data_IF_260879311935
#
_entry.id   IF_260879311935
#
_cell.length_a   1.000
_cell.length_b   1.000
_cell.length_c   1.000
_cell.angle_alpha   90.00
_cell.angle_beta   90.00
_cell.angle_gamma   90.00
#
_symmetry.space_group_name_H-M   'P 1'
#
loop_
_entity.id
_entity.type
_entity.pdbx_description
1 polymer ?
#
# COMPACT_ATOMS: atom_id res chain seq x y z
N UNK A 1 -38.33 5.78 -71.74
CA UNK A 1 -37.81 7.01 -72.42
C UNK A 1 -36.67 7.57 -71.30
N UNK A 2 -35.52 7.59 -71.12
CA UNK A 2 -34.17 8.18 -71.35
C UNK A 2 -34.20 7.96 -69.49
N UNK A 3 -32.59 8.18 -68.90
CA UNK A 3 -31.26 8.08 -69.23
C UNK A 3 -30.87 7.61 -68.71
N UNK A 4 -28.94 6.88 -68.75
CA UNK A 4 -27.76 7.81 -67.98
C UNK A 4 -27.45 7.43 -66.65
N UNK A 5 -26.47 6.22 -66.71
CA UNK A 5 -24.74 6.56 -66.40
C UNK A 5 -24.79 7.63 -65.45
N UNK A 6 -24.00 7.41 -64.09
CA UNK A 6 -22.52 6.62 -64.77
C UNK A 6 -21.47 6.54 -63.22
N UNK A 7 -20.17 5.67 -63.47
CA UNK A 7 -19.49 5.59 -62.77
C UNK A 7 -19.40 5.85 -61.13
N UNK A 8 -18.16 4.92 -61.09
CA UNK A 8 -17.05 4.14 -61.56
C UNK A 8 -16.27 3.80 -60.26
N UNK A 9 -15.45 2.64 -60.53
CA UNK A 9 -14.08 2.13 -60.39
C UNK A 9 -14.09 1.39 -59.13
N UNK A 10 -13.23 0.26 -58.30
CA UNK A 10 -12.01 0.00 -59.44
C UNK A 10 -11.96 -1.29 -59.08
N UNK A 11 -11.34 -2.84 -59.54
CA UNK A 11 -11.14 -3.90 -59.69
C UNK A 11 -9.94 -4.14 -58.73
N UNK A 12 -9.75 -4.70 -58.15
CA UNK A 12 -8.92 -5.49 -58.79
C UNK A 12 -7.34 -6.23 -57.14
N UNK A 13 -6.86 -7.13 -57.08
CA UNK A 13 -6.51 -8.52 -57.27
C UNK A 13 -5.80 -9.55 -56.58
N UNK A 14 -6.25 -10.72 -56.26
CA UNK A 14 -5.39 -11.64 -55.48
C UNK A 14 -4.31 -11.56 -54.10
N UNK A 15 -3.82 -12.51 -53.60
CA UNK A 15 -3.21 -13.82 -53.81
C UNK A 15 -3.63 -14.89 -52.64
N UNK A 16 -3.57 -16.21 -52.67
CA UNK A 16 -3.82 -17.27 -51.45
C UNK A 16 -1.88 -17.60 -50.87
N UNK A 17 -1.61 -17.43 -50.15
CA UNK A 17 -0.56 -18.35 -49.26
C UNK A 17 0.48 -17.61 -48.78
N UNK A 18 1.06 -18.01 -47.20
CA UNK A 18 1.84 -19.02 -46.50
C UNK A 18 1.69 -18.97 -45.34
N UNK A 19 1.23 -20.05 -44.71
CA UNK A 19 1.56 -20.37 -43.23
C UNK A 19 2.73 -20.05 -42.87
N UNK A 20 2.54 -18.95 -41.23
CA UNK A 20 4.25 -18.68 -40.52
C UNK A 20 3.57 -18.83 -39.58
N UNK A 21 4.08 -20.12 -38.40
CA UNK A 21 4.07 -19.95 -37.10
C UNK A 21 4.84 -19.14 -36.69
N UNK A 22 4.20 -18.52 -35.50
CA UNK A 22 4.74 -17.32 -34.70
C UNK A 22 4.41 -16.73 -33.60
N UNK A 23 4.89 -17.59 -32.27
CA UNK A 23 4.65 -17.32 -30.84
C UNK A 23 3.52 -16.16 -30.30
N UNK A 24 2.37 -16.60 -30.46
CA UNK A 24 1.72 -16.17 -29.21
C UNK A 24 2.45 -15.79 -28.12
N UNK A 25 3.23 -14.84 -28.00
CA UNK A 25 3.98 -13.97 -26.92
C UNK A 25 2.64 -14.30 -25.67
N UNK A 26 1.82 -14.71 -25.17
CA UNK A 26 1.35 -15.04 -23.68
C UNK A 26 2.03 -13.60 -23.07
N UNK A 27 1.69 -12.80 -23.18
CA UNK A 27 2.27 -11.52 -22.10
C UNK A 27 1.13 -11.97 -20.80
N UNK A 28 2.35 -13.01 -20.51
CA UNK A 28 2.05 -12.63 -18.52
C UNK A 28 1.52 -11.66 -18.17
N UNK A 29 0.38 -11.27 -18.07
CA UNK A 29 -0.30 -9.97 -17.28
C UNK A 29 0.46 -10.80 -16.15
N UNK A 30 1.16 -9.93 -15.40
CA UNK A 30 1.72 -10.27 -14.07
C UNK A 30 0.78 -9.41 -13.24
N UNK A 31 0.17 -9.77 -12.07
CA UNK A 31 -0.86 -9.11 -11.79
C UNK A 31 0.06 -8.08 -11.00
N UNK A 32 0.64 -7.00 -11.56
CA UNK A 32 0.81 -5.76 -10.87
C UNK A 32 -0.38 -5.27 -10.01
N UNK A 33 0.34 -6.05 -8.71
CA UNK A 33 -0.40 -6.21 -7.41
C UNK A 33 -1.08 -4.48 -7.40
N UNK A 34 -2.66 -4.95 -6.93
CA UNK A 34 -3.16 -3.80 -6.91
C UNK A 34 -3.19 -2.37 -6.36
N UNK A 35 -3.02 -1.62 -6.99
CA UNK A 35 -2.65 -0.20 -6.29
C UNK A 35 -4.11 0.05 -5.37
N UNK A 36 -3.63 0.40 -4.06
CA UNK A 36 -5.28 0.61 -3.45
C UNK A 36 -4.91 2.31 -2.49
N UNK A 37 -5.73 3.05 -3.73
CA UNK A 37 -5.52 4.74 -3.01
C UNK A 37 -6.90 4.82 -1.85
N UNK A 38 -6.17 6.03 -1.40
CA UNK A 38 -7.98 6.11 -0.33
C UNK A 38 -7.17 7.20 0.20
N UNK A 39 -8.17 7.19 1.47
CA UNK A 39 -7.56 8.13 2.96
C UNK A 39 -7.59 7.51 4.23
N UNK A 40 -6.73 7.40 4.79
CA UNK A 40 -6.03 7.32 6.49
C UNK A 40 -6.73 7.84 7.60
N UNK A 41 -7.10 7.20 8.40
CA UNK A 41 -7.07 8.41 10.15
C UNK A 41 -6.30 7.26 10.93
N UNK A 42 -5.30 7.86 11.15
CA UNK A 42 -4.01 7.41 11.95
C UNK A 42 -3.94 8.22 13.33
N UNK A 43 -3.80 7.66 14.61
CA UNK A 43 -3.74 7.89 15.85
C UNK A 43 -2.39 7.39 16.15
N UNK A 44 -1.66 8.11 16.60
CA UNK A 44 -0.10 8.10 16.47
C UNK A 44 -0.03 8.78 18.42
N UNK A 45 0.25 7.67 19.07
CA UNK A 45 0.54 7.48 20.16
C UNK A 45 1.69 8.17 20.98
N UNK A 46 1.80 8.45 22.05
CA UNK A 46 3.32 9.31 22.49
C UNK A 46 4.42 8.17 22.39
N UNK A 47 4.04 7.13 22.56
CA UNK A 47 4.96 5.73 22.79
C UNK A 47 5.86 5.83 21.24
N UNK A 48 5.26 6.46 19.93
CA UNK A 48 5.50 6.08 18.82
C UNK A 48 4.69 4.72 18.03
N UNK A 49 3.96 4.36 18.97
CA UNK A 49 3.32 3.38 17.96
C UNK A 49 1.89 4.28 17.36
N UNK A 50 1.61 3.24 16.80
CA UNK A 50 0.13 3.75 15.25
C UNK A 50 -0.64 2.96 15.48
N UNK A 51 -2.19 3.42 15.65
CA UNK A 51 -2.92 2.60 14.97
C UNK A 51 -4.26 3.78 14.29
N UNK A 52 -4.84 3.24 13.58
CA UNK A 52 -6.01 3.72 12.87
C UNK A 52 -6.48 2.79 11.38
N UNK A 53 -7.01 3.75 10.57
CA UNK A 53 -7.90 2.81 9.47
C UNK A 53 -7.73 3.47 8.43
N UNK A 54 -7.65 2.39 7.10
CA UNK A 54 -7.80 3.09 5.79
C UNK A 54 -8.70 2.44 5.12
N UNK A 55 -9.38 3.64 4.56
CA UNK A 55 -10.75 3.37 3.37
C UNK A 55 -9.95 3.38 1.75
N UNK A 56 -9.75 2.57 1.77
CA UNK A 56 -10.01 2.09 -0.09
C UNK A 56 -10.66 2.77 -0.54
N UNK A 57 -10.48 3.76 -1.49
CA UNK A 57 -11.94 4.53 -2.32
C UNK A 57 -11.88 3.73 -4.07
N UNK A 58 -12.29 3.95 -4.86
CA UNK A 58 -13.86 4.04 -4.32
C UNK A 58 -14.72 2.59 -3.66
N UNK A 59 -14.26 1.63 -3.22
CA UNK A 59 -14.53 0.36 -3.19
C UNK A 59 -14.85 0.48 -1.75
N UNK A 60 -14.55 1.83 -0.95
CA UNK A 60 -14.76 2.02 0.38
C UNK A 60 -14.34 0.46 1.30
N UNK A 61 -13.97 -0.09 0.98
CA UNK A 61 -12.96 -1.29 1.64
C UNK A 61 -12.11 -0.78 3.12
N UNK A 62 -12.33 -1.14 4.28
CA UNK A 62 -12.30 -0.86 5.29
C UNK A 62 -10.77 -1.26 5.75
N UNK A 63 -9.66 -1.45 5.78
CA UNK A 63 -8.00 -1.88 6.82
C UNK A 63 -8.35 -1.25 7.92
N UNK A 64 -7.69 -2.17 8.84
CA UNK A 64 -6.86 -1.87 10.42
C UNK A 64 -5.59 -1.94 9.93
N UNK A 65 -4.77 -0.52 10.54
CA UNK A 65 -3.74 -0.30 10.41
C UNK A 65 -3.50 -0.40 12.21
N UNK A 66 -2.00 -1.29 12.40
CA UNK A 66 -1.91 -0.84 13.78
C UNK A 66 -0.32 -1.20 13.68
N UNK A 67 0.83 -0.79 14.42
CA UNK A 67 1.95 -0.10 13.99
C UNK A 67 2.83 -0.24 15.50
N UNK A 68 3.87 -0.75 15.44
CA UNK A 68 4.96 -0.77 16.58
C UNK A 68 5.91 -0.19 16.72
N UNK A 69 6.72 1.29 17.44
CA UNK A 69 7.54 1.65 16.71
C UNK A 69 9.19 0.45 17.40
N UNK A 70 10.32 0.25 15.86
CA UNK A 70 11.19 -0.27 16.56
C UNK A 70 12.21 -0.15 16.97
N UNK A 71 12.98 -0.15 18.32
CA UNK A 71 13.81 0.48 19.02
C UNK A 71 15.09 0.15 18.01
N UNK A 72 16.10 1.11 17.72
CA UNK A 72 17.52 1.46 17.20
C UNK A 72 17.95 1.66 18.21
N UNK A 73 19.28 1.13 18.55
CA UNK A 73 20.12 0.69 19.63
C UNK A 73 21.00 1.07 19.46
N UNK A 74 21.22 1.83 18.19
CA UNK A 74 22.96 1.92 17.13
C UNK A 74 22.16 3.54 16.82
N UNK A 75 22.78 5.25 17.94
CA UNK A 75 22.39 6.41 17.30
C UNK A 75 22.29 6.73 15.80
N UNK A 76 20.72 6.85 15.36
CA UNK A 76 20.65 6.74 13.82
C UNK A 76 20.94 8.64 13.65
N UNK A 77 21.80 8.19 13.11
CA UNK A 77 22.45 9.79 12.55
C UNK A 77 21.10 10.82 11.59
N UNK A 78 20.19 10.03 11.62
CA UNK A 78 19.00 10.16 10.81
C UNK A 78 17.81 11.45 11.49
N UNK A 79 18.29 12.33 12.33
CA UNK A 79 17.47 12.83 13.11
C UNK A 79 16.24 12.36 14.05
N UNK A 80 16.17 13.05 15.10
CA UNK A 80 15.19 12.52 16.22
C UNK A 80 13.83 12.31 15.93
N UNK A 81 13.64 12.79 14.15
CA UNK A 81 11.89 12.74 14.21
C UNK A 81 11.97 11.65 13.40
N UNK A 82 12.86 10.73 12.89
CA UNK A 82 12.98 9.20 12.33
C UNK A 82 12.71 7.65 13.04
N UNK A 83 11.65 7.28 12.35
CA UNK A 83 11.28 6.28 13.21
C UNK A 83 11.40 4.74 12.41
N UNK A 84 11.52 3.62 12.51
CA UNK A 84 10.83 2.77 11.72
C UNK A 84 9.64 1.98 12.64
N UNK A 85 8.73 1.62 11.75
CA UNK A 85 7.48 0.80 12.31
C UNK A 85 7.21 -0.26 11.63
N UNK A 86 6.98 -1.36 12.25
CA UNK A 86 5.92 -2.69 12.02
C UNK A 86 4.68 -2.47 12.00
N UNK A 87 4.45 -1.84 10.32
CA UNK A 87 2.96 -1.60 10.15
C UNK A 87 2.12 -3.65 10.12
N UNK A 88 1.50 -3.18 10.31
CA UNK A 88 0.38 -4.43 10.25
C UNK A 88 -0.72 -3.91 9.42
N UNK A 89 -1.37 -4.24 8.12
CA UNK A 89 -2.52 -3.98 7.45
C UNK A 89 -3.27 -5.24 7.71
N UNK A 90 -4.43 -4.65 8.60
CA UNK A 90 -5.82 -6.37 8.38
C UNK A 90 -6.60 -5.33 6.84
N UNK A 91 -6.70 -6.44 6.88
CA UNK A 91 -8.16 -6.57 6.06
C UNK A 91 -9.20 -7.13 6.52
N UNK A 92 -10.64 -6.31 7.44
CA UNK A 92 -11.35 -6.27 7.99
C UNK A 92 -12.19 -7.30 7.27
N UNK A 93 -12.36 -7.87 6.21
CA UNK A 93 -13.29 -8.50 5.45
C UNK A 93 -12.68 -9.91 6.04
N UNK A 94 -11.95 -9.93 5.20
CA UNK A 94 -10.93 -11.93 5.26
C UNK A 94 -10.58 -11.83 6.54
N UNK A 95 -10.33 -10.89 6.75
CA UNK A 95 -9.01 -10.69 8.21
C UNK A 95 -7.75 -11.75 8.25
N UNK A 96 -7.42 -12.00 7.03
CA UNK A 96 -6.13 -11.26 6.75
C UNK A 96 -5.25 -10.36 6.79
N UNK A 97 -3.76 -10.53 7.66
CA UNK A 97 -3.06 -9.58 8.03
C UNK A 97 -1.85 -9.65 6.82
N UNK A 98 -1.18 -8.53 6.83
CA UNK A 98 0.44 -8.44 6.01
C UNK A 98 1.25 -7.65 7.16
N UNK A 99 2.29 -7.87 7.48
CA UNK A 99 3.37 -6.95 8.21
C UNK A 99 4.18 -6.64 7.44
N UNK A 100 4.68 -5.23 7.64
CA UNK A 100 5.59 -4.79 6.62
C UNK A 100 6.32 -3.44 7.32
N UNK A 101 7.81 -3.20 7.03
CA UNK A 101 8.45 -2.16 8.14
C UNK A 101 8.39 -0.90 7.20
N UNK A 102 7.90 0.14 7.91
CA UNK A 102 8.03 1.35 7.28
C UNK A 102 8.61 2.58 8.06
N UNK A 103 8.79 3.74 7.14
CA UNK A 103 9.77 4.93 8.00
C UNK A 103 8.77 5.78 8.33
N UNK A 104 8.60 6.29 9.29
CA UNK A 104 7.88 7.47 9.81
C UNK A 104 8.12 8.61 10.13
N UNK A 105 8.36 9.64 9.84
CA UNK A 105 9.13 10.85 9.65
C UNK A 105 7.72 12.01 10.17
N UNK A 106 8.51 12.92 10.72
CA UNK A 106 7.53 14.53 11.09
C UNK A 106 6.75 15.02 12.20
N UNK A 107 7.13 14.19 13.22
CA UNK A 107 6.58 13.71 14.88
C UNK A 107 5.56 13.58 14.87
N UNK A 108 4.54 15.20 14.99
CA UNK A 108 2.69 14.73 15.25
C UNK A 108 2.50 15.11 14.02
N UNK A 109 3.29 15.52 12.76
CA UNK A 109 2.76 15.35 11.38
C UNK A 109 2.99 13.89 10.43
N UNK A 110 2.96 12.69 11.07
CA UNK A 110 3.27 11.76 10.72
C UNK A 110 3.51 11.77 8.71
N UNK A 111 4.76 11.14 8.77
CA UNK A 111 4.47 10.90 6.61
C UNK A 111 5.23 9.05 6.86
N UNK A 112 4.46 8.62 6.53
CA UNK A 112 5.07 6.67 6.51
C UNK A 112 5.40 6.94 4.77
N UNK A 113 6.55 6.28 4.50
CA UNK A 113 7.22 5.66 3.34
C UNK A 113 7.74 4.39 3.63
N UNK A 114 7.99 4.12 2.56
CA UNK A 114 9.25 2.70 2.42
C UNK A 114 10.07 2.92 3.22
N UNK A 115 11.05 1.75 3.31
CA UNK A 115 12.21 1.90 3.88
C UNK A 115 13.16 2.33 2.54
N UNK A 116 13.65 3.32 2.50
CA UNK A 116 14.77 2.98 1.32
C UNK A 116 16.16 2.77 2.26
N UNK A 117 16.55 2.62 2.93
CA UNK A 117 17.89 1.82 4.14
C UNK A 117 18.19 1.81 5.19
N UNK A 118 18.03 0.48 5.84
CA UNK A 118 17.75 0.31 7.16
C UNK A 118 19.01 0.08 7.89
N UNK A 119 20.14 0.91 7.70
CA UNK A 119 21.49 0.88 8.56
C UNK A 119 21.70 0.86 9.60
N UNK A 120 22.23 -0.25 10.75
CA UNK A 120 21.94 0.57 12.34
C UNK A 120 21.26 -0.64 13.02
N UNK A 121 19.90 -1.38 12.28
CA UNK A 121 19.05 -2.06 13.05
C UNK A 121 19.51 -3.86 12.90
N UNK A 122 18.94 -4.27 13.68
CA UNK A 122 19.34 -5.80 14.19
C UNK A 122 19.03 -6.45 12.68
N UNK A 123 19.44 -7.73 12.71
CA UNK A 123 19.70 -8.34 11.66
C UNK A 123 18.28 -9.37 11.07
N UNK A 124 17.43 -9.60 12.69
CA UNK A 124 16.17 -9.66 12.17
C UNK A 124 15.05 -8.67 11.41
N UNK A 125 15.54 -7.12 11.60
CA UNK A 125 15.07 -5.95 11.44
C UNK A 125 15.23 -5.95 9.75
N UNK A 126 16.72 -5.88 9.76
CA UNK A 126 17.30 -5.94 8.17
C UNK A 126 16.87 -7.69 7.43
N UNK A 127 16.69 -8.85 7.52
CA UNK A 127 16.08 -9.37 7.60
C UNK A 127 14.28 -9.09 6.78
N UNK A 128 13.42 -8.68 7.47
CA UNK A 128 12.32 -8.92 7.47
C UNK A 128 12.09 -7.28 6.45
N UNK A 129 13.39 -6.49 5.81
CA UNK A 129 13.44 -5.66 4.60
C UNK A 129 13.97 -5.71 3.41
N UNK A 130 14.40 -7.10 3.57
CA UNK A 130 15.32 -7.55 2.32
C UNK A 130 15.01 -9.06 1.83
N UNK A 131 14.12 -9.50 3.01
CA UNK A 131 13.64 -11.10 2.31
C UNK A 131 12.47 -10.41 1.81
N UNK A 132 11.73 -9.19 1.11
CA UNK A 132 10.71 -8.66 0.58
C UNK A 132 11.59 -7.56 -0.72
N UNK A 133 12.60 -8.34 -0.91
CA UNK A 133 12.93 -7.23 -2.66
C UNK A 133 13.02 -8.50 -3.22
N UNK A 134 12.34 -9.77 -3.12
CA UNK A 134 11.63 -11.23 -3.60
C UNK A 134 10.10 -10.38 -4.90
N UNK A 135 10.50 -9.50 -5.88
CA UNK A 135 9.33 -9.91 -7.00
C UNK A 135 8.02 -9.42 -6.20
N UNK A 136 7.37 -9.03 -5.38
CA UNK A 136 6.28 -8.53 -4.51
C UNK A 136 6.48 -7.92 -3.48
N UNK A 137 6.79 -6.67 -3.74
CA UNK A 137 7.60 -5.56 -2.61
C UNK A 137 5.85 -4.94 -2.19
N UNK A 138 5.31 -5.25 -0.67
CA UNK A 138 4.27 -4.25 -0.76
C UNK A 138 5.46 -2.69 -0.45
N UNK A 139 4.12 -1.74 -0.73
CA UNK A 139 4.65 -0.35 -0.77
C UNK A 139 3.63 0.42 0.08
N UNK A 140 4.15 1.16 0.92
CA UNK A 140 3.08 1.91 1.88
C UNK A 140 3.45 3.54 1.74
N UNK A 141 2.53 4.34 1.19
CA UNK A 141 3.41 5.57 1.60
C UNK A 141 1.84 6.38 2.55
N UNK A 142 1.89 7.32 3.07
CA UNK A 142 0.77 8.16 3.56
C UNK A 142 1.54 9.61 4.34
N UNK A 143 0.82 10.46 4.01
CA UNK A 143 0.94 12.02 4.13
C UNK A 143 -0.19 12.98 4.89
N UNK A 144 0.19 13.02 6.37
CA UNK A 144 -0.73 14.02 6.75
C UNK A 144 -1.17 15.49 6.18
N UNK A 145 -2.13 15.70 6.01
CA UNK A 145 -3.11 16.53 5.52
C UNK A 145 -3.53 17.29 6.86
N UNK A 146 -4.67 16.85 7.81
CA UNK A 146 -5.08 17.51 8.69
C UNK A 146 -4.50 16.55 10.30
N UNK A 147 -3.95 17.33 10.70
CA UNK A 147 -3.53 16.87 12.37
C UNK A 147 -4.50 17.37 13.42
N UNK A 148 -4.67 16.78 13.98
CA UNK A 148 -5.87 16.74 15.28
C UNK A 148 -5.31 16.51 16.96
N UNK A 149 -5.29 17.54 17.63
CA UNK A 149 -4.53 17.20 18.78
C UNK A 149 -5.36 17.64 20.03
N UNK A 150 -5.16 17.23 21.22
CA UNK A 150 -5.83 17.36 22.28
C UNK A 150 -7.22 17.63 22.42
N UNK A 151 -8.58 18.19 22.54
CA UNK A 151 -9.80 17.94 22.91
C UNK A 151 -10.18 17.54 21.44
N UNK A 152 -9.96 17.59 20.19
CA UNK A 152 -10.59 17.25 18.92
C UNK A 152 -9.73 15.97 18.55
N UNK A 153 -8.84 15.61 19.17
CA UNK A 153 -8.08 14.69 19.10
C UNK A 153 -9.02 13.24 19.82
N UNK A 154 -9.01 13.80 21.56
CA UNK A 154 -9.89 12.92 22.49
C UNK A 154 -11.21 12.79 21.20
N UNK A 155 -12.29 13.71 21.28
CA UNK A 155 -13.79 13.63 20.62
C UNK A 155 -13.13 12.52 19.46
N UNK A 156 -12.35 12.79 18.32
CA UNK A 156 -12.15 11.44 17.57
C UNK A 156 -11.89 10.49 17.57
N UNK A 157 -10.98 9.90 18.70
CA UNK A 157 -10.53 8.85 19.32
C UNK A 157 -12.26 8.12 19.73
N UNK A 158 -12.42 8.85 20.73
CA UNK A 158 -13.97 8.34 21.33
C UNK A 158 -14.75 7.99 19.88
N UNK A 159 -15.13 8.82 19.46
CA UNK A 159 -16.06 8.17 18.05
C UNK A 159 -15.26 7.32 16.82
N UNK A 160 -14.42 7.05 16.69
CA UNK A 160 -13.48 6.21 15.80
C UNK A 160 -13.10 4.88 16.16
N UNK A 161 -12.10 5.46 17.45
CA UNK A 161 -10.77 4.24 18.12
C UNK A 161 -11.16 4.58 19.79
N UNK A 162 -12.24 4.24 20.01
CA UNK A 162 -12.50 4.43 21.24
C UNK A 162 -11.43 3.52 22.43
N UNK A 163 -10.85 2.55 21.99
CA UNK A 163 -9.91 2.31 22.97
C UNK A 163 -8.57 2.86 23.05
N UNK A 164 -8.24 3.78 22.46
CA UNK A 164 -7.70 4.82 22.68
C UNK A 164 -7.84 5.88 23.39
N UNK A 165 -8.85 6.31 23.80
CA UNK A 165 -9.33 6.94 24.54
C UNK A 165 -8.66 7.19 25.60
N UNK A 166 -7.99 8.77 26.34
CA UNK A 166 -7.05 9.17 27.39
C UNK A 166 -5.82 8.99 27.50
N UNK A 167 -5.26 7.91 26.17
CA UNK A 167 -4.11 7.56 25.73
C UNK A 167 -2.80 9.16 25.47
N UNK A 168 -3.49 10.25 24.84
CA UNK A 168 -2.96 11.32 24.46
C UNK A 168 -2.56 11.29 23.04
N UNK A 169 -3.34 10.39 21.98
CA UNK A 169 -2.51 10.20 20.95
C UNK A 169 -3.05 11.63 20.37
N UNK A 170 -2.22 11.81 19.32
CA UNK A 170 -2.80 12.54 18.27
C UNK A 170 -3.12 12.54 16.96
N UNK A 171 -4.07 12.70 15.97
CA UNK A 171 -4.77 12.61 14.73
C UNK A 171 -3.77 12.76 13.67
N UNK A 172 -3.67 12.07 12.80
CA UNK A 172 -2.93 12.31 11.66
C UNK A 172 -4.09 12.17 10.69
N UNK A 173 -4.62 12.49 9.54
CA UNK A 173 -5.70 12.11 8.42
C UNK A 173 -5.33 12.63 7.16
N UNK A 174 -5.30 11.61 5.87
CA UNK A 174 -4.50 12.17 4.54
C UNK A 174 -4.80 10.95 3.85
N UNK A 175 -3.96 11.40 2.63
CA UNK A 175 -3.87 10.01 1.35
C UNK A 175 -2.68 9.39 1.79
N UNK A 176 -3.62 8.04 1.31
CA UNK A 176 -2.53 7.21 1.74
C UNK A 176 -2.73 5.94 0.74
N UNK A 177 -1.34 5.38 0.11
CA UNK A 177 -1.20 4.74 -1.04
C UNK A 177 -0.66 3.21 -0.96
N UNK A 178 -1.28 2.25 -0.79
CA UNK A 178 -0.82 0.71 -0.56
C UNK A 178 -0.49 0.02 -1.97
N UNK A 179 0.45 -0.51 -2.41
CA UNK A 179 0.77 -1.62 -3.51
C UNK A 179 1.06 -2.92 -3.00
N UNK A 180 0.81 -4.19 -3.91
CA UNK A 180 1.36 -5.25 -3.44
C UNK A 180 1.02 -5.76 -2.39
N UNK A 181 -0.32 -5.29 -1.75
CA UNK A 181 -0.72 -5.60 -0.79
C UNK A 181 -1.51 -7.26 -1.65
N UNK A 182 -1.22 -8.13 -1.09
CA UNK A 182 -1.66 -9.49 -1.23
C UNK A 182 -1.96 -10.51 -0.26
N UNK A 183 -3.14 -10.77 0.05
CA UNK A 183 -3.72 -11.20 0.78
C UNK A 183 -3.84 -13.02 0.18
N UNK A 184 -3.28 -13.46 -0.58
CA UNK A 184 -3.13 -14.92 -0.98
C UNK A 184 -2.95 -15.87 -0.35
N UNK A 185 -3.73 -16.37 0.15
CA UNK A 185 -3.86 -17.60 1.23
C UNK A 185 -2.29 -18.15 0.82
N UNK A 186 -0.80 -18.28 1.46
CA UNK A 186 -0.39 -19.81 1.22
C UNK A 186 -1.12 -20.52 1.77
N UNK A 187 -1.65 -21.58 0.76
CA UNK A 187 -2.28 -22.58 0.55
C UNK A 187 -1.19 -23.63 0.97
N UNK A 188 -0.82 -24.01 2.04
CA UNK A 188 -0.18 -25.64 2.29
C UNK A 188 0.74 -25.91 1.80
N UNK A 189 1.89 -26.16 1.95
CA UNK A 189 3.08 -27.10 1.84
C UNK A 189 3.14 -27.59 3.14
N UNK A 190 2.59 -29.17 3.30
CA UNK A 190 2.99 -29.77 4.47
C UNK A 190 2.32 -31.27 3.60
N UNK A 191 2.99 -31.46 2.06
CA UNK A 191 2.78 -32.82 2.14
C UNK A 191 4.08 -33.13 2.15
N UNK A 192 4.44 -34.09 2.80
CA UNK A 192 4.44 -35.40 3.10
C UNK A 192 4.39 -36.50 4.14
#
# INVERSE_FOLDING_TARGET
RRSEHLSNRFLSVTRLTTMDEGREGEIEKKEEGQVKEGVASIALLPCGSISGHFIHMPLSICYGLHGSELACETECSRGEDYRLIKLTIIDYISKKEQTVVVECKGHDAARINDVEHAHGWEEDVIGLVEEKHGKKKVSVSFECETLKADEAAEDHIRQFMPKLAGLNAVINIGPMKISGLDFASVEDEHAN
#
